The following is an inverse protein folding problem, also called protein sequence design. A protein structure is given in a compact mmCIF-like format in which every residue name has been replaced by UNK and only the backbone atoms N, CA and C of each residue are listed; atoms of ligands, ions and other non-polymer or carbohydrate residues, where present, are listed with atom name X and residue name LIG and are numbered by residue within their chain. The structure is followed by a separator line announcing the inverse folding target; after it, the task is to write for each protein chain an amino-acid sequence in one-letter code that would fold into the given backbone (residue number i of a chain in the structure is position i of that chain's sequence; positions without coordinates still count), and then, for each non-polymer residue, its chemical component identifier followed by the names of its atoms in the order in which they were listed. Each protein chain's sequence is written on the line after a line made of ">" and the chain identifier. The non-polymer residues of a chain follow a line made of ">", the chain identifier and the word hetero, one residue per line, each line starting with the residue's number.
data_IF_708753416834
#
_entry.id   IF_708753416834
#
_cell.length_a   1.000
_cell.length_b   1.000
_cell.length_c   1.000
_cell.angle_alpha   90.00
_cell.angle_beta   90.00
_cell.angle_gamma   90.00
#
_symmetry.space_group_name_H-M   'P 1'
#
loop_
_entity.id
_entity.type
_entity.pdbx_description
1 polymer ?
#
# COMPACT_ATOMS: atom_id res chain seq x y z
N UNK A 1 8.43 -8.12 -16.15
CA UNK A 1 8.28 -7.20 -14.88
C UNK A 1 8.78 -7.44 -13.79
N UNK A 2 9.97 -6.17 -14.00
CA UNK A 2 10.34 -6.51 -12.08
C UNK A 2 9.04 -5.23 -12.06
N UNK A 3 8.72 -5.48 -10.83
CA UNK A 3 7.93 -4.52 -9.98
C UNK A 3 8.58 -4.51 -8.50
N UNK A 4 8.72 -3.02 -8.52
CA UNK A 4 9.80 -2.43 -7.29
C UNK A 4 8.66 -2.05 -6.43
N UNK A 5 9.18 -2.43 -4.97
CA UNK A 5 8.93 -1.31 -3.75
C UNK A 5 8.88 0.49 -4.12
N UNK A 6 7.74 0.87 -3.98
CA UNK A 6 7.78 2.53 -4.09
C UNK A 6 7.15 2.89 -3.20
N UNK A 7 7.41 3.90 -2.95
CA UNK A 7 6.51 5.11 -2.18
C UNK A 7 6.54 6.19 -2.87
N UNK A 8 5.26 7.18 -2.46
CA UNK A 8 4.68 8.45 -3.06
C UNK A 8 5.90 9.25 -2.17
N UNK A 9 6.30 10.58 -2.85
CA UNK A 9 7.04 11.70 -2.25
C UNK A 9 6.02 12.77 -2.53
N UNK A 10 6.39 13.39 -1.61
CA UNK A 10 5.95 15.07 -1.12
C UNK A 10 5.55 15.89 -3.01
N UNK A 11 6.27 15.29 -3.98
CA UNK A 11 6.03 16.03 -5.21
C UNK A 11 5.07 14.97 -6.68
N UNK A 12 4.59 13.92 -5.24
CA UNK A 12 3.38 13.13 -5.98
C UNK A 12 4.25 12.27 -7.12
N UNK A 13 5.81 11.91 -6.82
CA UNK A 13 6.28 10.94 -7.96
C UNK A 13 6.46 9.64 -6.92
N UNK A 14 6.50 8.53 -7.63
CA UNK A 14 6.96 7.28 -6.96
C UNK A 14 8.71 7.06 -7.34
N UNK A 15 8.84 6.85 -6.00
CA UNK A 15 10.40 6.45 -5.47
C UNK A 15 10.21 5.09 -4.98
N UNK A 16 11.69 4.69 -5.63
CA UNK A 16 12.25 3.22 -5.77
C UNK A 16 13.10 2.82 -4.35
N UNK A 17 12.31 2.37 -3.15
CA UNK A 17 12.67 1.59 -2.14
C UNK A 17 13.81 0.35 -2.10
N UNK A 18 14.48 0.13 -3.66
CA UNK A 18 15.20 -1.15 -3.58
C UNK A 18 16.51 -0.67 -3.65
N UNK A 19 16.90 0.75 -4.08
CA UNK A 19 18.53 1.32 -3.62
C UNK A 19 18.62 2.55 -3.45
N UNK A 20 17.87 2.59 -1.86
CA UNK A 20 18.46 3.58 -0.66
C UNK A 20 19.76 4.23 -0.81
N UNK A 21 20.09 5.48 -1.45
CA UNK A 21 21.33 5.94 -1.01
C UNK A 21 21.45 5.64 0.63
N UNK A 22 23.24 5.64 0.89
CA UNK A 22 23.64 5.81 2.22
C UNK A 22 23.09 6.95 2.79
N UNK A 23 22.73 7.89 2.27
CA UNK A 23 22.48 8.80 2.75
C UNK A 23 21.50 9.75 2.21
N UNK A 24 20.38 9.95 2.40
CA UNK A 24 19.28 10.75 2.69
C UNK A 24 19.06 12.34 2.99
N UNK A 25 18.75 13.25 2.62
CA UNK A 25 18.71 14.37 2.81
C UNK A 25 17.03 14.28 4.48
N UNK A 26 16.26 14.66 3.09
CA UNK A 26 14.64 14.59 4.34
C UNK A 26 13.76 14.00 3.30
N UNK A 27 13.90 12.86 2.95
CA UNK A 27 12.91 11.73 2.76
C UNK A 27 11.37 11.65 3.58
N UNK A 28 10.56 11.62 2.90
CA UNK A 28 8.92 11.59 3.52
C UNK A 28 8.55 11.00 2.74
N UNK A 29 7.37 9.96 3.62
CA UNK A 29 6.75 9.13 2.49
C UNK A 29 4.87 9.50 3.15
N UNK A 30 4.02 9.57 2.30
CA UNK A 30 2.59 9.99 2.87
C UNK A 30 1.83 8.87 3.41
N UNK A 31 1.43 8.71 4.89
CA UNK A 31 0.34 8.19 5.71
C UNK A 31 -1.01 8.60 5.32
N UNK A 32 -1.73 7.80 4.46
CA UNK A 32 -3.57 8.02 4.84
C UNK A 32 -3.93 7.86 5.98
N UNK A 33 -3.98 9.15 6.67
CA UNK A 33 -4.99 8.96 7.94
C UNK A 33 -6.20 9.42 7.86
N UNK A 34 -7.17 8.34 8.30
CA UNK A 34 -8.83 8.66 7.87
C UNK A 34 -9.42 7.80 9.01
N UNK A 35 -8.59 8.12 10.43
CA UNK A 35 -9.03 8.07 12.11
C UNK A 35 -10.60 9.05 11.79
N UNK A 36 -10.59 10.10 11.22
CA UNK A 36 -12.01 10.82 11.23
C UNK A 36 -12.10 10.93 9.38
N UNK A 37 -13.55 9.84 9.58
CA UNK A 37 -14.05 9.74 8.18
C UNK A 37 -14.36 10.93 7.64
N UNK A 38 -14.55 12.13 8.12
CA UNK A 38 -15.47 13.28 7.10
C UNK A 38 -14.09 13.83 7.31
N UNK A 39 -12.73 13.94 7.93
CA UNK A 39 -11.58 14.85 7.60
C UNK A 39 -10.40 14.08 7.41
N UNK A 40 -10.27 12.97 6.33
CA UNK A 40 -9.40 12.45 5.86
C UNK A 40 -7.99 13.21 5.16
N UNK A 41 -7.17 13.35 5.69
CA UNK A 41 -5.63 13.47 5.30
C UNK A 41 -4.73 12.96 5.49
N UNK A 42 -3.55 13.51 4.71
CA UNK A 42 -2.12 13.14 4.52
C UNK A 42 -1.14 13.67 5.53
N UNK A 43 -1.01 12.66 5.95
CA UNK A 43 0.77 12.39 7.08
C UNK A 43 1.60 12.27 6.19
N UNK A 44 2.92 13.16 6.40
CA UNK A 44 4.74 12.96 5.67
C UNK A 44 5.36 12.91 6.56
N UNK A 45 5.67 12.01 7.15
CA UNK A 45 6.74 11.16 8.06
C UNK A 45 7.90 11.17 7.48
N UNK A 46 8.74 11.72 8.01
CA UNK A 46 10.65 11.38 8.13
C UNK A 46 10.79 9.73 7.69
N UNK A 47 11.22 9.58 6.84
CA UNK A 47 11.89 8.43 6.88
C UNK A 47 13.19 8.24 7.30
N UNK A 48 13.28 7.92 8.98
CA UNK A 48 14.27 7.43 9.54
C UNK A 48 14.88 6.17 9.39
N UNK A 49 14.85 4.87 9.40
CA UNK A 49 15.30 3.77 9.10
C UNK A 49 14.22 2.83 8.27
N UNK A 50 14.60 2.28 7.25
CA UNK A 50 13.76 0.76 6.31
C UNK A 50 14.60 -0.69 6.83
N UNK A 51 13.69 -1.09 7.56
CA UNK A 51 13.58 -2.53 7.96
C UNK A 51 13.09 -3.18 6.69
N UNK A 52 13.99 -3.92 6.55
CA UNK A 52 13.31 -5.27 5.05
C UNK A 52 12.91 -6.30 5.90
N UNK A 53 11.80 -6.61 5.17
CA UNK A 53 11.03 -7.82 6.04
C UNK A 53 11.09 -9.05 4.83
N UNK A 54 11.33 -9.96 4.81
CA UNK A 54 11.17 -10.86 3.83
C UNK A 54 10.21 -11.53 3.57
N UNK A 55 8.80 -12.26 2.77
CA UNK A 55 7.91 -13.04 2.78
C UNK A 55 7.78 -13.39 1.05
N UNK A 56 7.22 -14.72 1.02
CA UNK A 56 6.79 -15.06 -0.04
C UNK A 56 5.84 -13.88 -0.55
N UNK A 57 5.73 -13.46 -2.37
CA UNK A 57 4.86 -12.54 -2.65
C UNK A 57 3.76 -13.10 -3.59
N UNK A 58 2.49 -12.40 -3.43
CA UNK A 58 1.63 -12.77 -4.11
C UNK A 58 1.35 -12.19 -5.28
N UNK A 59 0.94 -12.37 -6.84
CA UNK A 59 0.26 -11.48 -7.39
C UNK A 59 -0.92 -11.00 -7.85
N UNK A 60 -0.96 -9.84 -7.03
CA UNK A 60 -2.55 -9.22 -7.34
C UNK A 60 -2.75 -8.70 -8.84
N UNK A 61 -4.30 -8.17 -9.29
CA UNK A 61 -4.55 -7.63 -10.46
C UNK A 61 -6.07 -6.82 -9.70
N UNK A 62 -5.33 -5.58 -9.94
CA UNK A 62 -6.76 -4.73 -9.45
C UNK A 62 -6.66 -3.80 -10.64
N UNK A 63 -7.87 -3.86 -11.38
CA UNK A 63 -8.43 -3.22 -12.69
C UNK A 63 -7.37 -3.79 -13.77
N UNK A 64 -6.52 -2.51 -14.15
CA UNK A 64 -5.58 -2.84 -14.84
C UNK A 64 -4.42 -2.98 -14.69
N UNK A 65 -4.14 -3.11 -13.25
CA UNK A 65 -2.44 -2.69 -12.36
C UNK A 65 -2.11 -4.12 -12.20
N UNK A 66 -1.01 -4.56 -12.37
CA UNK A 66 -0.59 -5.83 -11.90
C UNK A 66 0.49 -5.39 -10.81
N UNK A 67 0.41 -5.97 -9.58
CA UNK A 67 0.87 -5.73 -8.54
C UNK A 67 1.38 -6.76 -7.96
N UNK A 68 2.81 -6.97 -7.44
CA UNK A 68 3.43 -7.56 -6.19
C UNK A 68 3.36 -7.47 -5.08
N UNK A 69 2.67 -8.15 -4.19
CA UNK A 69 2.16 -7.99 -2.58
C UNK A 69 3.02 -9.19 -1.61
N UNK A 70 3.77 -8.76 -0.53
CA UNK A 70 4.02 -9.42 0.39
C UNK A 70 2.89 -10.43 1.22
N UNK A 71 2.87 -11.74 0.97
CA UNK A 71 1.90 -12.78 1.23
C UNK A 71 1.14 -12.61 2.29
N UNK A 72 1.63 -11.87 3.58
CA UNK A 72 1.36 -11.36 4.95
C UNK A 72 0.69 -10.28 5.21
N UNK A 73 0.31 -9.36 4.38
CA UNK A 73 -0.16 -8.39 4.41
C UNK A 73 -1.95 -8.53 4.58
N UNK A 74 -2.30 -7.23 4.66
CA UNK A 74 -4.02 -7.22 4.47
C UNK A 74 -3.99 -6.11 3.87
N UNK A 75 -5.35 -6.06 3.06
CA UNK A 75 -6.10 -5.24 2.21
C UNK A 75 -7.37 -4.97 2.65
N UNK A 76 -7.76 -3.24 2.59
CA UNK A 76 -8.87 -2.72 2.88
C UNK A 76 -9.75 -3.03 1.91
N UNK A 77 -11.03 -3.93 1.62
CA UNK A 77 -11.81 -3.40 0.97
C UNK A 77 -13.20 -2.79 1.43
N UNK A 78 -14.20 -2.64 0.53
CA UNK A 78 -15.86 -1.99 1.22
C UNK A 78 -16.91 -2.64 0.09
N UNK A 79 -17.95 -3.57 0.54
CA UNK A 79 -18.90 -3.95 -0.28
C UNK A 79 -19.68 -2.06 -0.29
N UNK A 80 -19.76 -2.39 -2.26
CA UNK A 80 -20.68 -1.27 -2.36
C UNK A 80 -22.19 -1.18 -2.10
N UNK A 81 -22.86 -2.23 -1.96
CA UNK A 81 -24.22 -2.56 -1.68
C UNK A 81 -24.38 -2.30 0.04
N UNK A 82 -23.43 -2.90 0.51
CA UNK A 82 -23.79 -2.21 2.81
C UNK A 82 -22.96 -1.00 2.74
N UNK A 83 -21.46 -0.69 2.35
CA UNK A 83 -20.51 0.70 2.81
C UNK A 83 -20.31 0.20 3.66
N UNK A 84 -19.98 -1.02 4.24
CA UNK A 84 -19.18 -2.12 5.04
C UNK A 84 -17.77 -2.23 4.84
N UNK A 85 -16.84 -1.55 5.54
CA UNK A 85 -15.13 -1.94 5.45
C UNK A 85 -14.85 -2.83 6.02
N UNK A 86 -13.69 -3.58 5.56
CA UNK A 86 -13.51 -5.22 5.68
C UNK A 86 -12.16 -5.34 5.43
N UNK A 87 -11.03 -5.70 6.55
CA UNK A 87 -9.94 -5.79 6.41
C UNK A 87 -9.08 -7.45 6.43
N UNK A 88 -9.13 -8.05 5.05
CA UNK A 88 -8.81 -9.06 4.54
C UNK A 88 -7.43 -9.41 4.61
N UNK A 89 -6.49 -10.33 5.24
CA UNK A 89 -5.14 -11.29 4.69
C UNK A 89 -5.49 -11.53 3.30
N UNK A 90 -4.60 -11.19 2.54
CA UNK A 90 -4.38 -11.11 1.42
C UNK A 90 -4.56 -12.34 0.56
N UNK A 91 -4.08 -13.46 1.43
CA UNK A 91 -4.25 -14.66 0.86
C UNK A 91 -5.66 -15.60 1.41
N UNK A 92 -6.87 -14.66 2.02
CA UNK A 92 -8.47 -14.87 1.95
C UNK A 92 -8.62 -14.31 0.80
N UNK A 93 -8.61 -13.89 -0.21
CA UNK A 93 -8.60 -12.93 -1.44
C UNK A 93 -9.63 -14.03 -2.66
N UNK A 94 -8.87 -15.04 -2.77
CA UNK A 94 -9.49 -15.93 -3.61
C UNK A 94 -10.85 -16.95 -3.29
N UNK A 95 -11.06 -16.74 -1.94
CA UNK A 95 -12.12 -17.43 -2.01
C UNK A 95 -13.87 -16.95 -1.58
N UNK A 96 -13.13 -15.75 -2.13
CA UNK A 96 -14.73 -14.65 -2.17
C UNK A 96 -14.21 -13.52 -3.10
N UNK A 97 -14.60 -13.38 -4.44
CA UNK A 97 -14.27 -12.05 -5.30
C UNK A 97 -14.57 -11.18 -4.52
N UNK A 98 -14.15 -9.90 -4.43
CA UNK A 98 -14.28 -9.03 -3.67
C UNK A 98 -14.33 -7.38 -4.91
N UNK A 99 -14.94 -6.53 -4.40
CA UNK A 99 -15.21 -5.35 -4.90
C UNK A 99 -14.33 -4.65 -3.79
N UNK A 100 -13.41 -3.48 -5.07
CA UNK A 100 -13.07 -2.19 -4.05
C UNK A 100 -14.25 -0.96 -4.63
N UNK A 101 -13.63 -0.06 -3.62
CA UNK A 101 -14.29 1.21 -4.36
C UNK A 101 -13.57 1.90 -5.66
N UNK A 102 -14.74 2.46 -6.34
CA UNK A 102 -14.50 3.09 -7.38
C UNK A 102 -14.03 4.67 -7.36
#
# INVERSE_FOLDING_TARGET
>A
MEIFLRILTLDNLAYDLDTLPEEVDDMRFAILDNSDPHNPDYHYIPLIFLESFNAPALVLQIGEHTIKMPMDWRILIGEPDGGDLEVLPLTSINDRGFKAFQ
#
